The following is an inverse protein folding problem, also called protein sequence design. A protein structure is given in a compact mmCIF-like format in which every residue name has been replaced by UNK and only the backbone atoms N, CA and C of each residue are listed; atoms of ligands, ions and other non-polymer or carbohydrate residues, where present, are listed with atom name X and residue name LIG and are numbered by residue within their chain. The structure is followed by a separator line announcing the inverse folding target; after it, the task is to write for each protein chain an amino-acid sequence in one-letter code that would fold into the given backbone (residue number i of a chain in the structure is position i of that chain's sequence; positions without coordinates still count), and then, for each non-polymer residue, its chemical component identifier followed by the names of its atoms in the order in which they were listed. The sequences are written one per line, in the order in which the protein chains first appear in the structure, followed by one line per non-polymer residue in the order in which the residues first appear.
data_IF_465255220651
#
_entry.id   IF_465255220651
#
_cell.length_a   1.000
_cell.length_b   1.000
_cell.length_c   1.000
_cell.angle_alpha   90.00
_cell.angle_beta   90.00
_cell.angle_gamma   90.00
#
_symmetry.space_group_name_H-M   'P 1'
#
loop_
_entity.id
_entity.type
_entity.pdbx_description
1 polymer ?
#
# COMPACT_ATOMS: atom_id res chain seq x y z
N UNK A 1 26.35 16.15 19.95
CA UNK A 1 26.27 14.99 19.17
C UNK A 1 25.32 14.89 18.22
N UNK A 2 25.34 14.23 16.66
CA UNK A 2 24.30 14.40 15.50
C UNK A 2 24.04 13.21 15.48
N UNK A 3 22.24 13.06 15.54
CA UNK A 3 21.68 11.64 15.59
C UNK A 3 22.31 11.19 14.26
N UNK A 4 22.49 10.89 13.34
CA UNK A 4 23.42 10.08 12.51
C UNK A 4 24.79 9.56 13.15
N UNK A 5 25.25 9.79 13.84
CA UNK A 5 26.48 9.39 14.63
C UNK A 5 25.96 8.48 15.51
N UNK A 6 24.68 9.05 16.24
CA UNK A 6 24.52 7.82 17.12
C UNK A 6 23.29 6.39 16.69
N UNK A 7 22.66 6.52 15.48
CA UNK A 7 22.09 5.67 14.86
C UNK A 7 23.01 4.70 14.09
N UNK A 8 24.39 5.31 13.53
CA UNK A 8 24.86 4.32 12.53
C UNK A 8 26.01 3.77 12.91
N UNK A 9 26.63 4.25 15.10
CA UNK A 9 27.50 3.09 15.34
C UNK A 9 26.75 1.80 16.01
N UNK A 10 25.56 1.64 16.46
CA UNK A 10 25.40 0.14 15.81
C UNK A 10 25.52 -0.91 15.62
N UNK A 11 26.36 -0.82 14.74
CA UNK A 11 27.24 -1.73 14.01
C UNK A 11 28.92 -2.16 14.71
N UNK A 12 29.30 -1.49 15.69
CA UNK A 12 30.26 -1.61 16.12
C UNK A 12 30.41 -1.38 17.88
N UNK A 13 30.56 -1.97 18.46
CA UNK A 13 31.11 -2.51 20.07
C UNK A 13 31.15 -1.29 21.20
N UNK A 14 30.14 -1.08 21.55
CA UNK A 14 29.84 -0.05 22.71
C UNK A 14 28.44 -0.73 23.22
N UNK A 15 28.43 -0.54 24.57
CA UNK A 15 26.75 -0.95 25.18
C UNK A 15 26.50 0.92 25.44
N UNK A 16 25.32 1.47 25.57
CA UNK A 16 25.04 3.02 25.83
C UNK A 16 24.69 2.97 27.66
N UNK A 17 24.55 3.61 28.05
CA UNK A 17 24.67 3.86 29.38
C UNK A 17 23.26 3.92 29.76
N UNK A 18 22.69 3.68 30.63
CA UNK A 18 21.23 3.47 31.51
C UNK A 18 20.14 4.63 30.86
N UNK A 19 20.78 6.08 30.30
CA UNK A 19 19.65 7.08 30.50
C UNK A 19 19.64 7.29 28.57
N UNK A 20 20.00 6.16 27.68
CA UNK A 20 20.27 6.09 26.50
C UNK A 20 19.57 4.70 25.60
N UNK A 21 18.35 4.84 26.48
CA UNK A 21 17.30 3.90 26.04
C UNK A 21 16.55 4.07 24.22
N UNK A 22 17.52 4.42 23.37
CA UNK A 22 17.27 4.26 22.17
C UNK A 22 18.02 3.75 21.64
N UNK A 23 17.65 2.36 21.97
CA UNK A 23 17.74 1.13 20.66
C UNK A 23 17.40 1.56 19.58
N UNK A 24 18.41 0.98 18.52
CA UNK A 24 18.87 1.83 17.17
C UNK A 24 17.31 1.18 16.30
N UNK A 25 16.70 0.29 16.96
CA UNK A 25 15.28 -0.55 16.50
C UNK A 25 14.43 0.63 17.04
N UNK A 26 14.13 2.25 16.17
CA UNK A 26 13.37 2.80 16.10
C UNK A 26 13.13 4.27 15.96
N UNK A 27 14.70 4.64 15.63
CA UNK A 27 14.92 6.08 15.18
C UNK A 27 15.45 6.22 14.25
N UNK A 28 15.66 7.29 13.10
CA UNK A 28 15.88 7.91 12.37
C UNK A 28 16.53 9.36 12.04
N UNK A 29 17.38 9.84 11.21
CA UNK A 29 17.88 11.10 11.23
C UNK A 29 17.36 12.28 10.26
N UNK A 30 15.83 12.48 10.64
CA UNK A 30 14.93 12.86 10.17
C UNK A 30 15.10 14.34 10.67
N UNK A 31 15.05 14.72 11.75
CA UNK A 31 14.55 15.55 12.56
C UNK A 31 16.03 17.33 12.15
N UNK A 32 15.41 18.14 12.49
CA UNK A 32 15.58 19.31 12.15
C UNK A 32 17.18 19.47 13.34
N UNK A 33 18.58 19.91 12.74
CA UNK A 33 19.31 19.99 12.87
C UNK A 33 20.03 18.72 13.25
N UNK A 34 19.77 17.45 12.95
CA UNK A 34 20.33 16.62 13.03
C UNK A 34 19.63 15.85 14.47
N UNK A 35 18.73 16.24 14.86
CA UNK A 35 17.42 14.92 15.74
C UNK A 35 17.21 14.31 15.06
N UNK A 36 16.69 12.94 16.39
CA UNK A 36 16.38 12.08 16.28
C UNK A 36 14.58 12.26 15.98
N UNK A 37 14.46 11.39 15.15
CA UNK A 37 12.70 10.96 14.71
C UNK A 37 12.47 9.66 15.06
N UNK A 38 11.52 9.32 15.90
CA UNK A 38 11.01 8.06 16.14
C UNK A 38 10.52 7.48 14.85
N UNK A 39 10.81 5.96 14.43
CA UNK A 39 10.32 5.36 13.38
C UNK A 39 8.70 5.52 13.31
N UNK A 40 8.09 5.25 12.61
CA UNK A 40 6.94 5.31 12.54
C UNK A 40 5.78 4.07 11.28
N UNK A 41 6.59 3.27 11.67
CA UNK A 41 5.77 2.14 10.57
C UNK A 41 5.16 1.68 11.11
N UNK A 42 3.53 1.67 10.21
CA UNK A 42 2.69 0.91 10.09
C UNK A 42 2.41 -0.78 10.62
N UNK A 43 1.22 -1.27 10.56
CA UNK A 43 0.99 -2.52 9.79
C UNK A 43 1.72 -3.24 8.69
N UNK A 44 1.96 -2.57 7.83
CA UNK A 44 2.66 -3.15 6.46
C UNK A 44 3.98 -3.42 6.92
N UNK A 45 4.61 -2.98 7.86
CA UNK A 45 6.09 -3.08 7.48
C UNK A 45 6.07 -4.69 8.51
N UNK A 46 7.67 -5.39 8.12
CA UNK A 46 8.08 -6.36 8.71
C UNK A 46 8.38 -5.90 10.37
N UNK A 47 9.10 -4.71 10.46
CA UNK A 47 9.60 -4.43 11.79
C UNK A 47 9.33 -2.84 12.01
N UNK A 48 9.14 -2.74 13.28
CA UNK A 48 9.25 -1.64 13.74
C UNK A 48 10.54 -0.81 13.73
N UNK A 49 11.67 -1.26 13.26
CA UNK A 49 13.14 -0.26 12.71
C UNK A 49 12.90 -0.01 11.22
N UNK A 50 13.41 1.11 11.04
CA UNK A 50 13.32 1.87 9.77
C UNK A 50 15.10 2.20 9.52
N UNK A 51 15.06 2.65 7.99
CA UNK A 51 16.80 2.64 7.83
C UNK A 51 16.87 3.99 8.82
N UNK A 52 18.26 4.36 8.62
CA UNK A 52 18.97 5.01 10.12
C UNK A 52 18.55 6.47 8.82
N UNK A 53 18.83 6.37 7.93
CA UNK A 53 18.97 7.77 6.94
C UNK A 53 17.61 8.24 6.77
N UNK A 54 17.09 7.27 5.56
CA UNK A 54 15.95 8.19 5.20
C UNK A 54 14.96 7.63 5.96
N UNK A 55 14.50 7.03 7.19
CA UNK A 55 13.39 6.90 7.89
C UNK A 55 12.26 5.29 6.99
N UNK A 56 12.80 4.86 5.92
CA UNK A 56 12.19 3.80 5.23
C UNK A 56 12.02 2.30 6.03
N UNK A 57 11.04 2.35 6.63
CA UNK A 57 10.35 0.99 6.78
C UNK A 57 10.70 -0.35 5.75
N UNK A 58 10.99 -1.40 6.19
CA UNK A 58 11.01 -2.60 5.39
C UNK A 58 9.45 -3.17 4.66
N UNK A 59 8.87 -3.32 4.02
CA UNK A 59 7.61 -3.47 3.51
C UNK A 59 7.00 -4.84 3.56
N UNK A 60 6.30 -5.53 3.74
CA UNK A 60 5.56 -6.53 3.50
C UNK A 60 5.08 -6.79 2.24
N UNK A 61 5.12 -7.51 1.67
CA UNK A 61 4.35 -8.18 0.04
C UNK A 61 3.18 -7.08 0.02
N UNK A 62 3.07 -6.59 -0.87
CA UNK A 62 1.55 -5.62 -1.24
C UNK A 62 1.62 -4.05 -0.38
N UNK A 63 2.71 -3.82 0.39
CA UNK A 63 2.78 -2.25 1.21
C UNK A 63 3.79 -1.74 0.44
N UNK A 64 3.86 -0.13 0.48
CA UNK A 64 4.46 0.78 0.31
C UNK A 64 4.37 1.96 1.15
N UNK A 65 5.03 2.61 0.67
CA UNK A 65 5.58 4.42 1.46
C UNK A 65 6.43 3.90 2.30
N UNK A 66 6.70 5.29 2.96
CA UNK A 66 7.71 5.38 3.81
C UNK A 66 7.57 4.47 5.41
N UNK A 67 6.42 4.39 5.62
CA UNK A 67 6.39 3.50 6.75
C UNK A 67 4.72 2.42 6.24
N UNK A 68 5.29 1.97 5.31
CA UNK A 68 4.13 0.62 5.02
C UNK A 68 2.81 0.96 5.12
N UNK A 69 2.76 2.12 5.12
CA UNK A 69 1.23 2.84 5.48
C UNK A 69 0.25 2.84 3.90
N UNK A 70 0.18 2.15 2.98
CA UNK A 70 -0.41 2.38 1.91
C UNK A 70 -0.24 0.99 0.62
N UNK A 71 -1.20 0.56 0.22
CA UNK A 71 -0.98 -0.48 -0.89
C UNK A 71 -0.11 0.00 -2.11
N UNK A 72 0.65 -1.33 -2.52
CA UNK A 72 1.33 -1.11 -3.91
C UNK A 72 0.77 -1.44 -4.86
N UNK A 73 0.88 -0.61 -6.18
CA UNK A 73 0.46 -1.04 -7.03
C UNK A 73 -0.11 -2.27 -7.04
N UNK A 74 -1.36 -2.61 -7.92
CA UNK A 74 -1.81 -3.80 -7.98
C UNK A 74 -2.17 -4.20 -6.92
N UNK A 75 -2.42 -3.88 -5.87
CA UNK A 75 -2.91 -4.01 -4.38
C UNK A 75 -3.43 -3.30 -4.05
N UNK A 76 -4.73 -3.76 -2.90
CA UNK A 76 -5.53 -3.09 -2.28
C UNK A 76 -6.53 -3.15 -1.29
N UNK A 77 -7.51 -3.27 -0.87
CA UNK A 77 -8.22 -3.42 0.49
C UNK A 77 -7.14 -3.01 1.46
N UNK A 78 -6.70 -2.23 1.96
CA UNK A 78 -5.46 -1.74 3.12
C UNK A 78 -6.20 -2.09 4.47
N UNK A 79 -7.58 -2.27 4.83
CA UNK A 79 -8.63 -3.08 5.96
C UNK A 79 -7.97 -4.75 6.00
N UNK A 80 -7.66 -5.57 4.68
CA UNK A 80 -7.33 -6.38 4.51
C UNK A 80 -6.18 -7.10 4.49
N UNK A 81 -5.51 -6.26 4.56
CA UNK A 81 -3.98 -6.84 4.42
C UNK A 81 -3.19 -6.11 3.21
N UNK A 82 -3.75 -5.40 2.02
CA UNK A 82 -3.31 -5.31 0.92
C UNK A 82 -3.20 -6.70 0.17
N UNK A 83 -3.88 -7.29 -0.22
CA UNK A 83 -4.13 -8.55 -0.81
C UNK A 83 -4.14 -8.15 -2.71
N UNK A 84 -3.71 -8.93 -3.31
CA UNK A 84 -3.23 -8.49 -4.62
C UNK A 84 -4.66 -8.19 -5.37
N UNK A 85 -4.94 -7.64 -6.20
CA UNK A 85 -6.04 -7.12 -6.76
C UNK A 85 -6.32 -8.36 -7.75
N UNK A 86 -7.47 -8.78 -7.92
CA UNK A 86 -8.39 -9.23 -8.65
C UNK A 86 -9.12 -8.80 -9.50
N UNK A 87 -9.44 -8.08 -10.31
CA UNK A 87 -10.07 -7.47 -11.31
C UNK A 87 -10.30 -8.25 -12.48
N UNK A 88 -11.17 -8.35 -12.94
CA UNK A 88 -11.94 -9.06 -13.95
C UNK A 88 -12.12 -8.47 -15.33
N UNK A 89 -11.87 -9.12 -16.58
CA UNK A 89 -11.74 -8.27 -17.97
C UNK A 89 -12.63 -7.47 -18.29
N UNK A 90 -13.99 -6.90 -17.30
CA UNK A 90 -14.81 -5.91 -17.78
C UNK A 90 -14.21 -4.81 -16.77
N UNK A 91 -12.72 -5.10 -16.57
CA UNK A 91 -12.30 -3.45 -15.69
C UNK A 91 -11.20 -2.80 -16.31
N UNK A 92 -11.44 -1.62 -16.58
CA UNK A 92 -10.66 -0.52 -16.72
C UNK A 92 -9.07 -0.97 -16.97
N UNK A 93 -8.59 -1.43 -15.90
CA UNK A 93 -7.46 -1.87 -15.32
C UNK A 93 -7.39 -3.08 -14.31
N UNK A 94 -6.16 -3.34 -14.09
CA UNK A 94 -5.63 -4.74 -13.46
C UNK A 94 -5.46 -3.95 -12.45
N UNK A 95 -5.45 -2.65 -11.63
CA UNK A 95 -5.16 -2.18 -10.40
C UNK A 95 -6.98 -1.54 -10.09
N UNK A 96 -6.43 -2.26 -8.24
CA UNK A 96 -7.83 -1.81 -7.58
C UNK A 96 -7.69 -0.51 -6.80
N UNK A 97 -8.64 0.25 -5.79
CA UNK A 97 -8.69 1.41 -5.01
C UNK A 97 -7.91 0.05 -3.57
N UNK A 98 -7.05 1.23 -3.60
CA UNK A 98 -5.69 1.21 -2.41
C UNK A 98 -6.88 0.70 -0.87
N UNK A 99 -7.92 1.49 -0.29
CA UNK A 99 -8.47 1.46 0.55
C UNK A 99 -9.45 0.37 0.51
N UNK A 100 -10.47 0.27 -0.52
CA UNK A 100 -11.35 -0.71 -0.76
C UNK A 100 -11.19 -1.62 -1.15
N UNK A 101 -10.50 -2.28 -2.25
CA UNK A 101 -10.17 -3.24 -3.20
C UNK A 101 -11.07 -3.19 -4.38
N UNK A 102 -11.27 -2.56 -4.63
CA UNK A 102 -12.57 -2.01 -5.77
C UNK A 102 -12.06 -1.84 -6.93
N UNK A 103 -12.26 -2.54 -7.89
CA UNK A 103 -11.90 -2.54 -9.32
C UNK A 103 -12.77 -0.82 -10.15
N UNK A 104 -12.39 -0.21 -10.64
CA UNK A 104 -12.73 0.63 -11.64
C UNK A 104 -13.72 -0.42 -12.64
N UNK A 105 -14.90 -0.62 -12.81
CA UNK A 105 -15.42 -1.35 -13.61
C UNK A 105 -16.25 -0.82 -15.09
N UNK A 106 -15.93 -1.54 -16.17
CA UNK A 106 -16.52 -0.85 -17.43
C UNK A 106 -18.07 -0.44 -17.15
N UNK A 107 -18.93 -0.42 -18.17
CA UNK A 107 -20.08 -0.05 -18.60
C UNK A 107 -21.28 -1.28 -18.01
N UNK A 108 -21.90 -1.04 -17.01
CA UNK A 108 -22.81 -2.62 -16.65
C UNK A 108 -21.58 -3.74 -16.40
N UNK A 109 -20.86 -3.70 -16.08
CA UNK A 109 -20.19 -4.41 -15.50
C UNK A 109 -19.83 -4.05 -13.54
N UNK A 110 -20.29 -5.26 -12.41
CA UNK A 110 -20.65 -5.42 -11.36
C UNK A 110 -19.48 -5.08 -10.67
N UNK A 111 -19.23 -4.38 -9.31
CA UNK A 111 -18.53 -4.40 -8.15
C UNK A 111 -17.96 -5.11 -7.73
N UNK A 112 -17.03 -6.02 -6.80
CA UNK A 112 -15.91 -5.26 -6.70
C UNK A 112 -14.88 -5.57 -7.30
N UNK A 113 -15.37 -6.72 -8.68
CA UNK A 113 -14.22 -7.37 -9.20
C UNK A 113 -14.56 -6.99 -10.83
N UNK A 114 -15.36 -7.05 -11.08
CA UNK A 114 -15.93 -6.65 -12.62
C UNK A 114 -15.92 -8.30 -13.43
N UNK A 115 -16.74 -9.07 -12.58
CA UNK A 115 -16.87 -10.60 -13.40
C UNK A 115 -17.41 -11.02 -13.85
N UNK A 116 -18.86 -10.56 -13.36
CA UNK A 116 -20.27 -9.99 -13.73
C UNK A 116 -20.85 -9.50 -14.21
N UNK A 117 -22.38 -8.99 -14.33
CA UNK A 117 -22.62 -7.66 -15.23
C UNK A 117 -23.83 -7.43 -13.63
N UNK A 118 -24.52 -6.49 -13.64
CA UNK A 118 -25.19 -6.18 -13.26
C UNK A 118 -26.76 -6.15 -12.99
N UNK A 119 -27.60 -6.09 -12.47
CA UNK A 119 -28.88 -6.24 -13.03
C UNK A 119 -29.41 -5.82 -14.09
N UNK A 120 -30.39 -6.66 -15.22
CA UNK A 120 -31.03 -5.69 -16.08
C UNK A 120 -29.53 -6.10 -17.46
N UNK A 121 -28.30 -5.98 -17.19
CA UNK A 121 -27.08 -6.04 -18.20
C UNK A 121 -26.74 -7.92 -18.21
N UNK A 122 -25.94 -8.10 -19.80
CA UNK A 122 -25.88 -9.46 -19.50
C UNK A 122 -24.58 -9.49 -20.62
N UNK A 123 -24.19 -10.79 -21.41
CA UNK A 123 -22.83 -11.02 -22.08
C UNK A 123 -21.68 -9.87 -21.88
N UNK A 124 -20.65 -10.16 -20.69
CA UNK A 124 -20.07 -10.14 -20.07
C UNK A 124 -18.67 -9.95 -21.49
N UNK A 125 -17.85 -8.41 -21.65
CA UNK A 125 -17.10 -8.28 -22.54
C UNK A 125 -16.19 -7.28 -21.63
N UNK A 126 -14.89 -7.09 -22.76
CA UNK A 126 -13.82 -6.22 -22.14
C UNK A 126 -14.28 -4.68 -21.99
N UNK A 127 -15.15 -4.24 -22.88
CA UNK A 127 -15.89 -3.02 -23.01
C UNK A 127 -17.05 -2.91 -21.81
N UNK A 128 -17.20 -4.10 -21.41
CA UNK A 128 -18.09 -3.78 -20.09
C UNK A 128 -19.24 -4.81 -20.60
N UNK A 129 -20.78 -4.48 -20.12
CA UNK A 129 -21.77 -5.68 -20.71
C UNK A 129 -22.67 -5.14 -21.47
N UNK A 130 -23.87 -5.70 -21.61
CA UNK A 130 -24.43 -5.18 -22.81
C UNK A 130 -26.21 -5.00 -22.33
N UNK A 131 -26.88 -4.58 -22.40
CA UNK A 131 -27.72 -4.17 -22.30
C UNK A 131 -29.34 -4.03 -23.10
N UNK A 132 -30.87 -4.60 -23.17
CA UNK A 132 -31.80 -4.64 -23.99
C UNK A 132 -32.09 -3.12 -24.87
N UNK A 133 -31.23 -2.24 -24.00
CA UNK A 133 -31.45 -0.78 -24.26
C UNK A 133 -30.80 -0.54 -25.62
N UNK A 134 -29.33 -0.75 -25.67
CA UNK A 134 -28.54 -0.48 -26.90
C UNK A 134 -28.86 -1.42 -28.10
N UNK A 135 -29.65 -2.60 -28.04
CA UNK A 135 -29.51 -3.45 -29.05
C UNK A 135 -31.04 -2.23 -29.91
N UNK A 136 -31.83 -2.00 -29.16
CA UNK A 136 -32.92 -0.65 -29.94
C UNK A 136 -32.64 0.11 -30.53
N UNK A 137 -31.36 0.99 -30.12
CA UNK A 137 -30.93 2.50 -31.15
C UNK A 137 -29.88 2.29 -32.05
N UNK A 138 -29.88 0.89 -32.56
CA UNK A 138 -28.81 0.54 -33.27
C UNK A 138 -29.25 0.35 -34.75
N UNK A 139 -30.82 1.04 -35.39
CA UNK A 139 -31.48 0.76 -36.34
C UNK A 139 -32.25 2.32 -37.13
#
# INVERSE_FOLDING_TARGET
MNCLTVVTQATGVRPPRREDRADSEGYWAGGANGSCVQCACARGALSAACDARSGQCACALGWTGRACDSCAKTFGGIEDGCPPCSCGEAAATAECDASTGDCACMAGAAPPRCLDCLDGYYELTRDGCLSEYLVITKF
#
